data_IF_827100854529
#
_entry.id   IF_827100854529
#
_cell.length_a   1.000
_cell.length_b   1.000
_cell.length_c   1.000
_cell.angle_alpha   90.00
_cell.angle_beta   90.00
_cell.angle_gamma   90.00
#
_symmetry.space_group_name_H-M   'P 1'
#
loop_
_entity.id
_entity.type
_entity.pdbx_description
1 polymer ?
#
# COMPACT_ATOMS: atom_id res chain seq x y z
N UNK A 1 -49.28 3.15 38.41
CA UNK A 1 -48.32 4.85 37.98
C UNK A 1 -47.02 3.81 37.39
N UNK A 2 -46.74 3.79 36.33
CA UNK A 2 -45.79 3.73 35.65
C UNK A 2 -44.42 4.52 35.84
N UNK A 3 -43.53 4.06 36.38
CA UNK A 3 -42.30 4.82 36.51
C UNK A 3 -41.83 4.77 34.86
N UNK A 4 -41.51 5.64 34.38
CA UNK A 4 -40.83 5.50 32.85
C UNK A 4 -39.43 6.36 34.26
N UNK A 5 -38.50 4.87 33.92
CA UNK A 5 -37.24 5.03 34.41
C UNK A 5 -36.66 6.11 33.33
N UNK A 6 -34.99 6.48 33.60
CA UNK A 6 -34.57 7.51 32.20
C UNK A 6 -34.39 6.59 31.37
N UNK A 7 -34.96 6.97 30.34
CA UNK A 7 -34.71 6.60 28.89
C UNK A 7 -33.66 7.31 28.81
N UNK A 8 -32.34 6.54 28.29
CA UNK A 8 -30.97 7.30 27.58
C UNK A 8 -31.07 7.47 26.27
N UNK A 9 -30.89 8.95 25.94
CA UNK A 9 -31.00 9.11 24.05
C UNK A 9 -30.39 8.67 23.18
N UNK A 10 -31.08 7.90 22.46
CA UNK A 10 -30.95 7.31 21.25
C UNK A 10 -29.39 7.33 20.79
N UNK A 11 -28.97 8.28 20.83
CA UNK A 11 -27.22 8.98 20.09
C UNK A 11 -26.69 8.38 21.44
N UNK A 12 -26.74 8.12 22.94
CA UNK A 12 -25.91 7.60 23.88
C UNK A 12 -25.28 5.89 23.10
N UNK A 13 -26.61 5.64 23.11
CA UNK A 13 -26.80 3.72 22.12
C UNK A 13 -26.00 3.95 21.35
N UNK A 14 -26.44 4.58 19.97
CA UNK A 14 -25.55 4.47 19.04
C UNK A 14 -23.70 4.90 19.22
N UNK A 15 -23.47 5.49 19.87
CA UNK A 15 -21.83 5.74 20.52
C UNK A 15 -21.88 4.35 21.27
N UNK A 16 -22.46 3.52 22.07
CA UNK A 16 -21.91 2.70 22.38
C UNK A 16 -21.60 1.75 21.57
N UNK A 17 -22.45 1.44 20.65
CA UNK A 17 -22.69 0.40 19.38
C UNK A 17 -21.28 0.51 18.84
N UNK A 18 -21.04 1.81 18.27
CA UNK A 18 -19.75 2.62 17.52
C UNK A 18 -18.44 1.98 18.31
N UNK A 19 -18.65 1.95 19.86
CA UNK A 19 -17.40 1.38 20.65
C UNK A 19 -17.06 -0.60 20.13
N UNK A 20 -18.11 -0.66 19.72
CA UNK A 20 -18.26 -2.27 19.63
C UNK A 20 -18.24 -2.54 18.14
N UNK A 21 -17.70 -1.81 17.24
CA UNK A 21 -17.07 -1.96 15.87
C UNK A 21 -16.73 -2.85 15.07
N UNK A 22 -15.75 -3.85 16.58
CA UNK A 22 -14.95 -4.83 16.08
C UNK A 22 -15.16 -6.39 16.69
N UNK A 23 -16.30 -5.79 17.54
CA UNK A 23 -16.48 -7.13 18.01
C UNK A 23 -18.09 -7.32 17.49
N UNK A 24 -17.93 -8.38 16.67
CA UNK A 24 -19.22 -8.92 15.65
C UNK A 24 -20.09 -10.19 16.94
N UNK A 25 -19.40 -10.56 17.89
CA UNK A 25 -19.98 -11.38 18.71
C UNK A 25 -21.62 -10.60 19.44
N UNK A 26 -20.61 -9.67 20.04
CA UNK A 26 -21.58 -8.80 20.90
C UNK A 26 -22.32 -7.70 20.33
N UNK A 27 -22.00 -7.30 18.84
CA UNK A 27 -23.39 -6.82 18.35
C UNK A 27 -24.20 -7.96 17.45
N UNK A 28 -24.11 -8.65 17.50
CA UNK A 28 -25.04 -9.39 16.94
C UNK A 28 -25.96 -10.13 18.48
N UNK A 29 -25.21 -9.90 19.35
CA UNK A 29 -26.57 -10.06 21.08
C UNK A 29 -26.95 -8.66 20.83
N UNK A 30 -26.86 -7.29 20.69
CA UNK A 30 -26.89 -6.18 20.79
C UNK A 30 -28.17 -6.11 19.53
N UNK A 31 -28.37 -6.74 19.03
CA UNK A 31 -29.26 -6.94 17.80
C UNK A 31 -30.62 -7.35 18.16
N UNK A 32 -30.35 -8.31 19.18
CA UNK A 32 -31.61 -9.67 19.98
C UNK A 32 -32.16 -8.19 20.72
N UNK A 33 -31.54 -6.81 21.29
CA UNK A 33 -32.02 -6.71 22.77
C UNK A 33 -33.31 -6.03 22.21
N UNK A 34 -33.78 -5.05 21.17
CA UNK A 34 -34.35 -4.05 20.91
C UNK A 34 -34.74 -3.82 19.35
N UNK A 35 -35.81 -3.50 18.92
CA UNK A 35 -36.00 -2.99 17.43
C UNK A 35 -35.03 -1.46 17.03
N UNK A 36 -34.87 -0.94 18.28
CA UNK A 36 -34.38 0.34 18.08
C UNK A 36 -32.50 0.36 17.93
N UNK A 37 -32.22 -0.89 18.13
CA UNK A 37 -30.87 -1.22 18.12
C UNK A 37 -30.37 -1.48 16.86
N UNK A 38 -31.32 -2.29 16.07
CA UNK A 38 -30.83 -2.97 14.99
C UNK A 38 -30.90 -2.10 13.37
N UNK A 39 -30.73 -1.05 13.46
CA UNK A 39 -30.32 0.10 12.51
C UNK A 39 -28.47 0.07 12.88
N UNK A 40 -28.45 -0.03 14.01
CA UNK A 40 -26.92 0.75 14.21
C UNK A 40 -26.12 -0.60 14.20
N UNK A 41 -26.32 -2.15 14.77
CA UNK A 41 -25.92 -2.52 14.90
C UNK A 41 -25.57 -3.32 13.13
N UNK A 42 -26.72 -3.58 12.88
CA UNK A 42 -26.74 -3.96 11.09
C UNK A 42 -25.21 -2.87 10.44
N UNK A 43 -25.56 -1.86 10.85
CA UNK A 43 -24.59 -0.97 10.01
C UNK A 43 -23.09 -1.25 10.00
N UNK A 44 -22.58 -2.19 11.75
CA UNK A 44 -21.37 -2.42 11.72
C UNK A 44 -21.19 -3.94 11.54
N UNK A 45 -22.22 -4.84 11.69
CA UNK A 45 -22.13 -5.96 11.27
C UNK A 45 -22.37 -6.29 9.52
N UNK A 46 -22.58 -5.49 8.84
CA UNK A 46 -22.34 -5.29 7.37
C UNK A 46 -21.82 -4.12 6.98
N UNK A 47 -20.92 -3.49 7.67
CA UNK A 47 -19.82 -2.73 6.89
C UNK A 47 -19.03 -3.41 6.03
N UNK A 48 -18.11 -4.45 6.69
CA UNK A 48 -17.58 -4.99 6.08
C UNK A 48 -17.92 -6.59 5.21
N UNK A 49 -17.82 -6.82 4.34
CA UNK A 49 -18.42 -7.97 3.66
C UNK A 49 -16.99 -8.94 3.01
N UNK A 50 -16.81 -9.96 3.59
CA UNK A 50 -16.02 -10.77 2.72
C UNK A 50 -16.85 -11.96 1.86
N UNK A 51 -16.32 -12.22 0.52
CA UNK A 51 -16.51 -13.15 -0.24
C UNK A 51 -15.65 -13.93 -0.14
N UNK A 52 -15.55 -15.00 -0.31
CA UNK A 52 -14.34 -16.19 -0.33
C UNK A 52 -14.97 -17.69 -0.77
N UNK A 53 -16.71 -17.82 -1.03
CA UNK A 53 -16.80 -19.07 -1.70
C UNK A 53 -18.37 -18.59 -2.30
N UNK A 54 -18.88 -19.65 -3.26
CA UNK A 54 -19.93 -19.45 -3.35
C UNK A 54 -21.63 -19.76 -2.71
N UNK A 55 -21.29 -20.29 -1.48
CA UNK A 55 -21.97 -20.09 -0.25
C UNK A 55 -22.27 -19.45 0.36
N UNK A 56 -21.46 -18.45 0.76
CA UNK A 56 -20.80 -16.92 1.00
C UNK A 56 -21.77 -15.53 0.08
N UNK A 57 -21.66 -15.80 -1.10
CA UNK A 57 -22.57 -15.65 -2.18
C UNK A 57 -23.89 -15.12 -2.17
N UNK A 58 -24.26 -16.67 -2.07
CA UNK A 58 -25.67 -17.09 -2.23
C UNK A 58 -26.19 -16.66 -0.91
N UNK A 59 -25.76 -16.93 0.12
CA UNK A 59 -26.24 -16.81 1.71
C UNK A 59 -26.74 -15.14 1.51
N UNK A 60 -25.57 -13.75 1.07
CA UNK A 60 -25.85 -12.91 1.64
C UNK A 60 -26.62 -12.41 0.46
N UNK A 61 -27.05 -12.85 -0.95
CA UNK A 61 -27.78 -12.35 -2.08
C UNK A 61 -29.64 -13.10 -1.63
N UNK A 62 -29.64 -13.66 -0.91
CA UNK A 62 -30.77 -14.10 -0.07
C UNK A 62 -30.95 -12.96 1.33
N UNK A 63 -29.64 -12.99 1.66
CA UNK A 63 -29.97 -11.77 2.89
C UNK A 63 -30.56 -10.71 2.49
N UNK A 64 -29.78 -10.16 0.87
CA UNK A 64 -30.30 -8.93 0.66
C UNK A 64 -31.86 -8.91 -0.07
N UNK A 65 -31.86 -10.20 -0.71
CA UNK A 65 -33.72 -10.04 -1.04
C UNK A 65 -34.19 -9.87 0.18
N UNK A 66 -34.11 -10.28 0.94
CA UNK A 66 -34.67 -10.62 2.63
C UNK A 66 -35.03 -8.91 3.32
N UNK A 67 -33.84 -8.81 2.94
CA UNK A 67 -33.44 -7.10 3.59
C UNK A 67 -32.85 -6.32 3.10
N UNK A 68 -33.38 -5.88 1.72
CA UNK A 68 -32.63 -4.75 0.91
C UNK A 68 -31.82 -3.72 1.92
N UNK A 69 -32.32 -2.97 3.04
CA UNK A 69 -31.24 -2.34 4.29
C UNK A 69 -29.98 -2.65 3.99
N UNK A 70 -29.75 -3.85 3.94
CA UNK A 70 -28.43 -4.05 4.69
C UNK A 70 -27.14 -4.19 3.57
N UNK A 71 -27.98 -3.69 2.31
CA UNK A 71 -27.24 -3.15 0.71
C UNK A 71 -26.35 -1.88 1.37
N UNK A 72 -27.40 -0.57 1.92
CA UNK A 72 -26.65 0.63 2.32
C UNK A 72 -25.90 0.54 3.43
N UNK A 73 -26.14 -0.72 4.19
CA UNK A 73 -24.65 -0.61 5.05
C UNK A 73 -23.09 -0.64 5.07
N UNK A 74 -23.49 -1.71 3.16
CA UNK A 74 -22.02 -1.85 3.25
C UNK A 74 -20.91 -0.69 2.72
N UNK A 75 -20.20 -0.66 3.09
CA UNK A 75 -18.91 0.20 2.76
C UNK A 75 -17.69 -0.59 2.28
N UNK A 76 -17.29 -1.87 2.59
CA UNK A 76 -16.28 -2.50 2.62
C UNK A 76 -16.64 -3.96 1.23
N UNK A 77 -15.73 -4.06 0.16
CA UNK A 77 -16.00 -5.62 -0.38
C UNK A 77 -15.28 -6.41 -0.54
N UNK A 78 -14.75 -7.71 0.19
CA UNK A 78 -13.71 -8.31 0.05
C UNK A 78 -14.18 -9.21 -0.94
N UNK A 79 -13.72 -9.68 -2.13
CA UNK A 79 -13.40 -11.11 -2.92
C UNK A 79 -11.87 -11.61 -2.51
N UNK A 80 -12.31 -12.47 -1.94
CA UNK A 80 -10.97 -13.24 -1.99
C UNK A 80 -11.28 -15.13 -2.23
N UNK A 81 -10.85 -15.24 -3.43
CA UNK A 81 -10.52 -16.73 -4.67
C UNK A 81 -9.24 -16.95 -3.89
N UNK A 82 -8.87 -18.73 -4.21
CA UNK A 82 -8.56 -19.47 -3.53
C UNK A 82 -7.30 -19.46 -4.52
N UNK A 83 -7.05 -18.48 -5.72
CA UNK A 83 -5.62 -18.49 -6.37
C UNK A 83 -4.39 -18.40 -5.28
N UNK A 84 -3.50 -19.67 -5.62
CA UNK A 84 -2.27 -19.28 -4.74
C UNK A 84 -0.87 -19.46 -6.38
N UNK A 85 -0.52 -18.29 -6.89
CA UNK A 85 0.42 -17.83 -7.50
C UNK A 85 1.83 -18.62 -7.47
N UNK A 86 1.81 -18.99 -6.17
CA UNK A 86 3.51 -19.26 -5.69
C UNK A 86 2.91 -20.82 -6.50
N UNK A 87 4.12 -21.14 -7.48
CA UNK A 87 3.95 -22.20 -7.96
C UNK A 87 4.63 -23.82 -7.13
N UNK A 88 3.86 -24.58 -6.67
CA UNK A 88 3.58 -25.89 -6.53
C UNK A 88 3.00 -26.76 -7.49
N UNK A 89 3.13 -27.77 -8.59
CA UNK A 89 2.40 -28.71 -9.49
C UNK A 89 0.94 -28.27 -9.56
N UNK A 90 0.70 -28.15 -10.84
CA UNK A 90 -0.49 -28.60 -11.50
C UNK A 90 -2.02 -29.55 -10.81
N UNK A 91 -1.87 -29.35 -9.60
CA UNK A 91 -3.51 -30.28 -9.10
C UNK A 91 -4.20 -28.99 -8.60
N UNK A 92 -4.04 -27.94 -7.98
CA UNK A 92 -4.80 -27.41 -7.26
C UNK A 92 -5.78 -26.76 -8.32
N UNK A 93 -7.32 -27.29 -7.91
CA UNK A 93 -8.46 -26.94 -8.85
C UNK A 93 -8.20 -25.07 -8.60
N UNK A 94 -8.46 -24.34 -9.60
CA UNK A 94 -8.46 -22.75 -9.15
C UNK A 94 -9.79 -22.74 -9.05
N UNK A 95 -10.28 -22.95 -8.14
CA UNK A 95 -11.54 -22.25 -7.99
C UNK A 95 -11.95 -21.01 -7.41
N UNK A 96 -12.09 -19.87 -8.69
CA UNK A 96 -12.29 -18.90 -9.22
C UNK A 96 -13.54 -18.60 -9.77
N UNK A 97 -14.23 -19.50 -10.02
CA UNK A 97 -15.62 -19.12 -10.96
C UNK A 97 -16.57 -18.90 -10.27
N UNK A 98 -16.70 -19.54 -8.99
CA UNK A 98 -17.77 -18.83 -8.25
C UNK A 98 -17.98 -17.22 -8.02
N UNK A 99 -16.58 -17.05 -8.25
CA UNK A 99 -16.80 -14.61 -8.38
C UNK A 99 -17.45 -14.46 -9.46
N UNK A 100 -18.26 -15.26 -10.53
CA UNK A 100 -19.12 -15.09 -11.13
C UNK A 100 -20.50 -14.49 -10.76
N UNK A 101 -20.51 -15.66 -9.83
CA UNK A 101 -22.29 -15.67 -9.05
C UNK A 101 -21.90 -14.14 -8.25
N UNK A 102 -20.77 -13.14 -7.89
CA UNK A 102 -20.73 -12.41 -7.10
C UNK A 102 -21.24 -11.30 -7.39
N UNK A 103 -21.33 -11.18 -9.09
CA UNK A 103 -21.72 -10.17 -10.16
C UNK A 103 -23.12 -9.68 -9.85
N UNK A 104 -24.05 -10.61 -9.62
CA UNK A 104 -25.36 -10.24 -9.24
C UNK A 104 -25.46 -9.44 -7.51
N UNK A 105 -24.44 -9.82 -6.85
CA UNK A 105 -24.23 -9.14 -5.55
C UNK A 105 -23.95 -7.49 -5.97
N UNK A 106 -23.13 -7.47 -6.59
CA UNK A 106 -21.84 -6.11 -7.48
C UNK A 106 -23.05 -5.66 -8.24
N UNK A 107 -23.99 -5.72 -8.74
CA UNK A 107 -25.31 -4.82 -8.83
C UNK A 107 -26.37 -4.42 -7.89
N UNK A 108 -26.80 -5.21 -7.02
CA UNK A 108 -27.75 -4.93 -5.76
C UNK A 108 -26.44 -3.98 -4.87
N UNK A 109 -25.56 -4.46 -4.89
CA UNK A 109 -24.39 -2.96 -4.01
C UNK A 109 -24.49 -1.55 -5.04
N UNK A 110 -24.24 -1.64 -6.16
CA UNK A 110 -24.14 -0.60 -7.02
C UNK A 110 -25.48 0.31 -7.22
N UNK A 111 -26.55 -0.44 -7.49
CA UNK A 111 -27.90 0.49 -6.81
C UNK A 111 -28.24 0.87 -5.45
N UNK A 112 -28.17 0.12 -4.67
CA UNK A 112 -28.41 0.59 -3.24
C UNK A 112 -27.12 0.78 -2.22
N UNK A 113 -26.18 0.36 -2.38
CA UNK A 113 -24.81 0.14 -1.97
C UNK A 113 -24.37 1.83 -1.50
N UNK A 114 -23.13 1.68 -0.98
CA UNK A 114 -22.52 3.00 -0.81
C UNK A 114 -21.02 2.52 -0.41
N UNK A 115 -20.48 1.50 -1.37
CA UNK A 115 -19.54 0.94 -1.45
C UNK A 115 -18.12 1.60 -1.54
N UNK A 116 -16.89 2.24 -1.15
CA UNK A 116 -16.16 2.79 -0.90
C UNK A 116 -14.47 2.22 -0.57
N UNK A 117 -14.47 0.81 -0.70
CA UNK A 117 -13.90 0.67 -0.87
C UNK A 117 -13.83 -1.22 -1.11
N UNK A 118 -13.14 -1.25 -2.17
CA UNK A 118 -12.99 -2.64 -2.76
C UNK A 118 -11.57 -3.04 -2.95
N UNK A 119 -11.95 -4.60 -2.42
CA UNK A 119 -10.53 -5.36 -2.34
C UNK A 119 -11.02 -7.02 -3.00
N UNK A 120 -9.93 -6.59 -4.17
CA UNK A 120 -9.53 -8.39 -4.80
C UNK A 120 -8.18 -8.96 -4.07
N UNK A 121 -8.52 -9.90 -3.94
CA UNK A 121 -7.51 -10.68 -3.66
C UNK A 121 -7.57 -12.30 -3.85
N UNK A 122 -6.26 -12.71 -4.54
CA UNK A 122 -5.66 -14.50 -4.97
C UNK A 122 -7.03 -14.03 -6.24
N UNK A 123 -7.11 -13.57 -7.01
CA UNK A 123 -8.14 -13.87 -8.04
C UNK A 123 -7.21 -13.52 -10.16
N UNK A 124 -7.81 -14.33 -10.66
CA UNK A 124 -7.40 -14.30 -12.29
C UNK A 124 -8.32 -13.25 -13.11
N UNK A 125 -8.34 -12.37 -13.06
CA UNK A 125 -9.29 -11.25 -13.80
C UNK A 125 -9.78 -11.78 -15.15
N UNK A 126 -8.82 -12.49 -15.82
CA UNK A 126 -9.14 -13.35 -17.16
C UNK A 126 -10.10 -14.82 -16.93
N UNK A 127 -10.43 -15.18 -16.16
CA UNK A 127 -10.96 -16.10 -15.49
C UNK A 127 -12.64 -15.57 -15.01
N UNK A 128 -12.93 -14.44 -15.21
CA UNK A 128 -14.19 -13.86 -14.80
C UNK A 128 -14.89 -14.00 -16.42
N UNK A 129 -16.07 -14.21 -16.09
CA UNK A 129 -17.21 -13.65 -17.36
C UNK A 129 -17.23 -12.56 -17.82
N UNK A 130 -17.13 -11.66 -18.59
CA UNK A 130 -16.94 -10.48 -19.46
C UNK A 130 -18.40 -9.70 -18.57
N UNK A 131 -19.50 -10.28 -18.33
CA UNK A 131 -20.47 -9.77 -18.14
C UNK A 131 -19.88 -9.48 -16.41
N UNK A 132 -19.56 -10.46 -15.41
CA UNK A 132 -18.72 -10.46 -14.05
C UNK A 132 -17.74 -9.21 -14.14
N UNK A 133 -17.34 -8.72 -15.31
CA UNK A 133 -15.48 -7.99 -15.41
C UNK A 133 -16.49 -6.63 -15.41
N UNK A 134 -17.34 -6.48 -16.52
CA UNK A 134 -18.09 -5.23 -16.50
C UNK A 134 -19.26 -5.00 -15.98
N UNK A 135 -19.55 -5.71 -14.80
CA UNK A 135 -20.31 -5.12 -13.87
C UNK A 135 -19.49 -4.68 -12.72
N UNK A 136 -17.96 -5.04 -12.41
CA UNK A 136 -17.13 -4.67 -11.69
C UNK A 136 -17.24 -3.29 -12.16
N UNK A 137 -16.74 -2.79 -12.93
CA UNK A 137 -16.07 -1.72 -13.91
C UNK A 137 -17.20 -0.66 -13.70
N UNK A 138 -18.36 -0.81 -14.14
CA UNK A 138 -19.85 -0.22 -13.95
C UNK A 138 -20.44 0.41 -13.07
N UNK A 139 -20.55 -0.32 -11.76
CA UNK A 139 -20.95 -0.36 -10.44
C UNK A 139 -20.27 0.33 -9.15
N UNK A 140 -18.89 0.12 -9.16
CA UNK A 140 -18.63 0.59 -8.29
C UNK A 140 -17.68 2.07 -8.27
N UNK A 141 -17.96 2.78 -9.18
CA UNK A 141 -17.45 3.77 -10.21
C UNK A 141 -17.24 5.29 -8.47
N UNK A 142 -17.86 4.47 -7.10
CA UNK A 142 -17.50 5.84 -5.95
C UNK A 142 -16.80 4.86 -5.26
N UNK A 143 -16.30 4.15 -5.76
CA UNK A 143 -14.91 3.44 -4.97
C UNK A 143 -13.57 4.31 -4.45
N UNK A 144 -13.38 4.66 -3.49
CA UNK A 144 -12.28 5.46 -2.93
C UNK A 144 -11.10 4.78 -2.41
N UNK A 145 -11.00 3.57 -2.15
CA UNK A 145 -9.93 2.89 -1.54
C UNK A 145 -10.20 1.37 -2.39
N UNK A 146 -8.38 1.10 -3.30
CA UNK A 146 -8.65 0.09 -3.94
C UNK A 146 -7.69 -0.59 -4.21
N UNK A 147 -7.58 -2.24 -3.21
CA UNK A 147 -7.04 -3.06 -3.04
C UNK A 147 -6.63 -3.80 -4.03
N UNK A 148 -5.85 -4.57 -4.18
CA UNK A 148 -5.41 -6.02 -5.33
C UNK A 148 -4.28 -6.45 -4.97
N UNK A 149 -4.61 -7.78 -4.48
CA UNK A 149 -3.66 -8.44 -3.47
C UNK A 149 -3.47 -9.74 -4.48
N UNK A 150 -2.40 -10.22 -5.24
CA UNK A 150 -2.43 -11.09 -5.88
C UNK A 150 -3.04 -11.55 -7.11
N UNK A 151 -3.50 -10.59 -7.43
CA UNK A 151 -4.36 -10.40 -9.02
C UNK A 151 -3.53 -10.74 -10.12
N UNK A 152 -4.35 -11.29 -11.14
CA UNK A 152 -3.89 -11.59 -12.30
C UNK A 152 -4.51 -11.01 -13.32
N UNK A 153 -3.96 -10.35 -14.26
CA UNK A 153 -4.68 -9.98 -15.70
C UNK A 153 -4.22 -10.36 -16.95
N UNK A 154 -4.86 -10.32 -18.01
CA UNK A 154 -4.43 -10.78 -19.25
C UNK A 154 -2.99 -9.65 -19.90
N UNK A 155 -3.44 -9.01 -19.95
CA UNK A 155 -2.60 -7.71 -20.43
C UNK A 155 -2.44 -6.50 -19.46
N UNK A 156 -1.42 -6.14 -19.74
CA UNK A 156 -1.31 -4.88 -18.78
C UNK A 156 -2.11 -3.62 -19.09
N UNK A 157 -3.19 -3.04 -19.97
CA UNK A 157 -4.01 -2.57 -20.57
C UNK A 157 -5.14 -3.35 -19.81
N UNK A 158 -5.66 -4.74 -19.56
CA UNK A 158 -6.20 -4.82 -18.54
C UNK A 158 -6.64 -4.03 -17.36
N UNK A 159 -5.48 -3.79 -16.95
CA UNK A 159 -5.26 -3.13 -15.60
C UNK A 159 -5.25 -1.62 -15.61
N UNK A 160 -4.92 -0.83 -16.86
CA UNK A 160 -5.30 0.29 -16.40
C UNK A 160 -6.53 0.43 -17.04
N UNK A 161 -7.67 -0.44 -18.25
CA UNK A 161 -8.91 -0.30 -17.92
C UNK A 161 -9.64 -0.62 -17.00
N UNK A 162 -9.27 -1.47 -15.92
CA UNK A 162 -9.94 -1.19 -14.57
C UNK A 162 -9.55 -0.33 -13.53
N UNK A 163 -8.11 0.25 -14.14
CA UNK A 163 -8.43 1.77 -12.76
C UNK A 163 -8.81 2.46 -13.31
N UNK A 164 -9.34 2.92 -14.23
CA UNK A 164 -10.05 3.87 -15.22
C UNK A 164 -11.64 3.90 -14.38
N UNK A 165 -11.88 2.54 -14.48
CA UNK A 165 -13.45 2.68 -14.12
C UNK A 165 -13.96 3.40 -12.73
N UNK A 166 -12.88 3.43 -11.94
CA UNK A 166 -12.41 4.35 -10.90
C UNK A 166 -12.22 5.55 -10.55
N UNK A 167 -13.45 6.88 -10.84
CA UNK A 167 -12.94 8.24 -10.89
C UNK A 167 -12.22 8.67 -9.79
N UNK A 168 -13.26 8.24 -8.80
CA UNK A 168 -13.10 9.05 -7.49
C UNK A 168 -12.04 8.52 -6.60
N UNK A 169 -11.01 7.70 -7.26
CA UNK A 169 -10.22 6.70 -6.60
C UNK A 169 -9.17 7.89 -5.38
N UNK A 170 -9.12 7.62 -4.41
CA UNK A 170 -8.03 8.66 -3.52
C UNK A 170 -6.87 7.44 -2.82
N UNK A 171 -7.00 5.98 -2.47
CA UNK A 171 -6.02 5.32 -2.12
C UNK A 171 -5.85 3.95 -3.17
N UNK A 172 -4.89 3.60 -3.82
CA UNK A 172 -4.59 2.92 -4.10
C UNK A 172 -3.09 2.09 -3.54
N UNK A 173 -3.95 0.82 -3.76
CA UNK A 173 -2.89 -0.83 -2.97
C UNK A 173 -2.78 -2.06 -4.08
N UNK A 174 -1.40 -1.78 -4.60
CA UNK A 174 -1.17 -2.70 -5.52
C UNK A 174 0.00 -3.54 -5.05
N UNK A 175 -0.27 -5.06 -4.44
CA UNK A 175 0.23 -6.19 -3.98
C UNK A 175 0.42 -7.42 -4.97
N UNK A 176 1.32 -7.52 -5.19
CA UNK A 176 1.65 -9.04 -6.52
C UNK A 176 0.79 -8.83 -7.34
N UNK A 177 0.24 -7.37 -8.05
CA UNK A 177 -0.07 -7.53 -9.25
C UNK A 177 0.65 -8.08 -10.25
N UNK A 178 -0.06 -8.90 -11.31
CA UNK A 178 0.61 -9.51 -12.53
C UNK A 178 -0.04 -9.63 -13.82
N UNK A 179 0.51 -9.50 -14.66
CA UNK A 179 -0.17 -9.97 -16.27
C UNK A 179 0.39 -10.83 -16.80
N UNK A 180 -0.39 -11.66 -17.71
CA UNK A 180 -0.06 -13.10 -18.62
C UNK A 180 1.06 -12.21 -19.65
N UNK A 181 2.33 -12.37 -19.66
CA UNK A 181 2.91 -11.55 -20.70
C UNK A 181 2.65 -12.84 -22.28
N UNK A 182 1.91 -11.41 -22.94
CA UNK A 182 1.51 -12.06 -24.33
C UNK A 182 3.19 -12.66 -25.33
N UNK A 183 3.33 -13.87 -25.16
CA UNK A 183 4.26 -14.59 -26.57
C UNK A 183 5.27 -13.68 -26.66
N UNK A 184 6.26 -14.66 -25.69
CA UNK A 184 7.42 -15.34 -26.38
C UNK A 184 8.33 -14.00 -27.07
N UNK A 185 8.24 -13.05 -26.86
CA UNK A 185 9.51 -11.58 -27.18
C UNK A 185 9.18 -10.66 -25.69
N UNK A 186 10.10 -10.76 -25.36
CA UNK A 186 10.80 -10.14 -23.77
C UNK A 186 10.13 -8.91 -23.68
N UNK A 187 9.66 -9.01 -21.89
CA UNK A 187 8.46 -8.12 -20.91
C UNK A 187 8.94 -6.91 -21.97
N UNK A 188 7.38 -6.47 -22.04
CA UNK A 188 7.01 -5.20 -22.55
C UNK A 188 8.11 -3.75 -22.39
N UNK A 189 8.83 -3.97 -23.46
CA UNK A 189 9.73 -2.26 -22.76
C UNK A 189 8.81 -0.99 -21.90
N UNK A 190 10.24 -0.48 -21.26
CA UNK A 190 9.11 0.59 -20.45
C UNK A 190 8.79 1.60 -21.45
N UNK A 191 9.21 2.01 -22.89
CA UNK A 191 8.28 2.38 -23.99
C UNK A 191 7.02 2.00 -23.87
N UNK A 192 6.81 0.44 -24.20
CA UNK A 192 5.89 -0.33 -24.28
C UNK A 192 4.48 0.09 -23.87
N UNK A 193 4.98 0.33 -22.29
CA UNK A 193 4.19 0.46 -20.71
C UNK A 193 3.95 2.07 -20.48
N UNK A 194 4.68 3.05 -21.29
CA UNK A 194 4.34 4.12 -21.09
C UNK A 194 3.61 4.80 -22.61
N UNK A 195 3.75 4.17 -23.87
CA UNK A 195 2.69 4.17 -24.92
C UNK A 195 1.24 3.96 -24.44
N UNK A 196 1.20 3.16 -23.85
CA UNK A 196 -0.20 1.99 -23.09
C UNK A 196 -0.76 3.17 -22.38
N UNK A 197 0.19 3.38 -21.40
CA UNK A 197 -0.61 4.59 -20.14
C UNK A 197 -1.09 5.75 -20.96
N UNK A 198 -0.37 6.26 -22.01
CA UNK A 198 -0.48 7.89 -22.80
C UNK A 198 -2.01 7.75 -23.54
N UNK A 199 -1.95 6.32 -23.96
CA UNK A 199 -3.48 5.51 -24.69
C UNK A 199 -4.81 5.81 -23.88
N UNK A 200 -4.40 5.96 -22.28
CA UNK A 200 -5.76 5.75 -21.48
C UNK A 200 -5.62 7.08 -20.83
N UNK A 201 -5.29 8.43 -21.30
CA UNK A 201 -5.50 9.41 -21.22
C UNK A 201 -6.59 10.10 -21.05
N UNK A 202 -7.34 9.98 -19.72
CA UNK A 202 -8.45 9.96 -19.46
C UNK A 202 -8.69 11.75 -19.02
N UNK A 203 -9.69 12.70 -19.70
CA UNK A 203 -9.71 14.07 -18.49
C UNK A 203 -10.06 14.27 -17.76
N UNK A 204 -10.57 13.24 -16.87
CA UNK A 204 -10.92 13.33 -15.54
C UNK A 204 -10.10 13.71 -14.60
N UNK A 205 -10.31 14.61 -13.41
CA UNK A 205 -9.42 14.69 -12.51
C UNK A 205 -8.79 13.40 -11.59
N UNK A 206 -8.01 12.96 -11.52
CA UNK A 206 -7.61 12.15 -10.33
C UNK A 206 -7.50 12.95 -9.10
N UNK A 207 -7.88 12.12 -7.73
CA UNK A 207 -7.64 12.41 -6.63
C UNK A 207 -7.33 11.54 -5.75
N UNK A 208 -6.00 11.01 -6.87
CA UNK A 208 -4.96 10.05 -5.84
C UNK A 208 -4.29 10.84 -4.30
N UNK A 209 -4.59 10.47 -2.96
CA UNK A 209 -3.69 10.81 -2.13
C UNK A 209 -2.41 9.90 -1.84
N UNK A 210 -3.14 8.71 -1.75
CA UNK A 210 -2.04 7.15 -1.10
C UNK A 210 -1.69 6.48 -2.41
N UNK A 211 -0.85 5.77 -2.42
CA UNK A 211 0.12 5.03 -3.49
C UNK A 211 0.32 3.76 -2.28
N UNK A 212 0.29 2.91 -2.95
CA UNK A 212 1.16 1.37 -2.05
C UNK A 212 1.50 0.14 -3.57
N UNK A 213 2.57 0.26 -3.80
CA UNK A 213 3.57 -0.79 -5.16
C UNK A 213 4.38 -1.74 -4.21
N UNK A 214 3.82 -2.84 -4.14
CA UNK A 214 5.10 -3.79 -3.51
C UNK A 214 5.97 -4.26 -4.85
N UNK A 215 6.92 -4.67 -3.98
CA UNK A 215 8.26 -5.22 -4.97
C UNK A 215 7.81 -6.11 -6.27
N UNK A 216 6.46 -7.15 -6.36
CA UNK A 216 6.36 -7.95 -7.22
C UNK A 216 5.50 -6.77 -8.14
N UNK A 217 4.61 -6.03 -8.06
CA UNK A 217 4.11 -5.23 -8.83
C UNK A 217 5.24 -4.16 -9.67
N UNK A 218 4.46 -4.04 -11.18
CA UNK A 218 5.29 -3.35 -11.98
C UNK A 218 5.33 -1.56 -11.42
N UNK A 219 5.58 -1.28 -11.32
CA UNK A 219 5.94 0.35 -10.65
C UNK A 219 5.82 1.12 -11.86
N UNK A 220 6.17 1.40 -13.19
CA UNK A 220 6.51 2.00 -14.11
C UNK A 220 4.67 2.12 -15.02
N UNK A 221 4.65 0.92 -15.00
CA UNK A 221 2.76 1.29 -15.59
C UNK A 221 1.88 1.91 -14.61
N UNK A 222 1.91 1.96 -13.03
CA UNK A 222 0.88 2.58 -12.19
C UNK A 222 1.64 4.02 -12.48
N UNK A 223 2.92 4.24 -12.24
CA UNK A 223 3.27 5.60 -12.38
C UNK A 223 3.18 6.40 -13.21
N UNK A 224 3.32 5.74 -14.82
CA UNK A 224 3.04 6.32 -16.46
C UNK A 224 1.63 6.44 -16.05
N UNK A 225 0.49 5.53 -15.88
CA UNK A 225 -0.38 6.01 -15.71
C UNK A 225 -1.05 6.81 -14.61
N UNK A 226 -0.59 6.94 -13.68
CA UNK A 226 -0.66 8.50 -12.61
C UNK A 226 -0.47 9.37 -13.84
N UNK A 227 0.96 9.74 -14.08
CA UNK A 227 1.22 10.66 -14.67
C UNK A 227 0.34 11.34 -15.87
N UNK A 228 0.02 10.29 -16.79
CA UNK A 228 -1.13 10.71 -17.90
C UNK A 228 -1.90 11.47 -17.81
N UNK A 229 -2.46 11.46 -16.79
CA UNK A 229 -3.87 12.13 -15.77
C UNK A 229 -3.41 13.63 -15.53
N UNK A 230 -4.20 14.51 -16.17
CA UNK A 230 -3.90 16.02 -16.09
C UNK A 230 -4.55 16.75 -14.81
N UNK A 231 -3.56 16.10 -14.16
CA UNK A 231 -4.71 16.71 -12.33
C UNK A 231 -3.44 17.23 -11.75
N UNK A 232 -3.22 18.58 -10.97
CA UNK A 232 -2.52 18.43 -9.70
C UNK A 232 -2.49 17.16 -8.99
N UNK A 233 -1.49 16.46 -9.36
CA UNK A 233 -1.06 15.51 -7.95
C UNK A 233 -1.22 15.37 -6.85
N UNK A 234 -2.46 14.82 -5.90
CA UNK A 234 -1.94 15.08 -4.46
C UNK A 234 -1.77 14.39 -4.01
N UNK A 235 -0.99 13.22 -4.56
CA UNK A 235 -0.11 12.26 -3.33
C UNK A 235 0.31 12.87 -2.48
N UNK A 236 0.05 12.49 -0.84
CA UNK A 236 0.51 12.50 0.40
C UNK A 236 1.33 11.60 0.53
N UNK A 237 0.91 10.66 0.37
CA UNK A 237 1.76 9.30 1.06
C UNK A 237 2.13 8.56 -0.63
N UNK A 238 3.12 8.22 -0.46
CA UNK A 238 4.27 7.21 -1.72
C UNK A 238 4.80 6.14 -0.84
N UNK A 239 4.38 4.69 -0.89
CA UNK A 239 5.05 3.61 -0.40
C UNK A 239 5.27 2.92 -1.88
N UNK A 240 6.44 2.92 -2.27
CA UNK A 240 7.00 1.92 -2.91
C UNK A 240 8.80 1.13 -2.85
N UNK A 241 8.39 -0.08 -3.86
CA UNK A 241 9.90 -0.49 -3.82
C UNK A 241 9.90 -0.91 -5.58
N UNK A 242 10.99 0.11 -5.55
CA UNK A 242 11.33 0.24 -7.66
C UNK A 242 12.11 -0.57 -7.59
N UNK A 243 11.71 -1.38 -8.75
CA UNK A 243 12.88 -2.05 -8.85
C UNK A 243 13.25 -2.20 -10.57
N UNK A 244 12.81 -1.45 -11.42
CA UNK A 244 12.36 -1.27 -12.68
C UNK A 244 13.53 0.16 -13.18
N UNK A 245 15.02 -0.38 -12.86
CA UNK A 245 16.49 0.41 -12.62
C UNK A 245 15.90 0.78 -14.81
N UNK A 246 15.79 0.77 -15.14
CA UNK A 246 15.75 0.99 -16.70
C UNK A 246 14.30 2.58 -17.06
N UNK A 247 13.80 2.43 -15.82
CA UNK A 247 12.93 3.75 -15.84
C UNK A 247 12.50 4.15 -14.72
N UNK A 248 13.89 4.93 -14.11
CA UNK A 248 14.21 5.84 -13.00
C UNK A 248 13.47 7.21 -12.81
N UNK A 249 13.33 7.77 -14.12
CA UNK A 249 13.07 8.72 -14.57
C UNK A 249 11.56 8.92 -14.16
N UNK A 250 10.65 7.99 -14.95
CA UNK A 250 9.57 7.81 -14.42
C UNK A 250 8.97 7.69 -12.38
N UNK A 251 9.91 7.62 -11.05
CA UNK A 251 10.00 7.35 -10.58
C UNK A 251 10.22 9.23 -9.76
N UNK A 252 11.03 9.87 -10.95
CA UNK A 252 12.02 11.32 -10.26
C UNK A 252 10.59 12.06 -10.70
N UNK A 253 9.81 12.00 -11.87
CA UNK A 253 8.92 12.47 -12.36
C UNK A 253 7.30 12.22 -11.61
N UNK A 254 7.23 11.34 -10.97
CA UNK A 254 6.58 11.27 -9.89
C UNK A 254 6.60 12.05 -8.76
N UNK A 255 7.46 12.26 -8.36
CA UNK A 255 8.10 12.68 -6.82
C UNK A 255 7.94 14.33 -7.35
N UNK A 256 8.43 14.60 -8.71
CA UNK A 256 8.32 16.01 -8.94
C UNK A 256 6.71 16.37 -9.41
N UNK A 257 5.77 15.37 -9.62
CA UNK A 257 4.92 16.22 -10.04
C UNK A 257 3.78 15.93 -8.52
N UNK A 258 4.48 15.33 -7.82
CA UNK A 258 3.19 15.04 -6.20
C UNK A 258 3.92 16.66 -5.48
N UNK A 259 5.16 17.16 -5.81
CA UNK A 259 5.86 18.78 -5.46
C UNK A 259 5.73 18.37 -3.82
N UNK A 260 5.27 20.07 -3.49
CA UNK A 260 4.94 20.25 -1.94
C UNK A 260 3.45 19.61 -1.43
N UNK A 261 3.09 18.59 -2.47
CA UNK A 261 1.80 17.93 -1.61
C UNK A 261 2.11 16.68 -1.03
N UNK A 262 3.35 16.04 -0.98
CA UNK A 262 3.99 14.63 -0.93
C UNK A 262 4.22 15.02 0.98
N UNK A 263 3.77 14.31 1.97
CA UNK A 263 4.08 14.10 3.39
C UNK A 263 4.75 12.97 3.72
N UNK A 264 4.45 11.99 2.87
CA UNK A 264 5.29 10.65 3.87
C UNK A 264 5.64 9.84 2.34
N UNK A 265 7.02 9.59 2.48
CA UNK A 265 7.92 8.87 1.70
C UNK A 265 8.27 7.23 2.21
N UNK A 266 8.05 6.41 1.83
CA UNK A 266 8.43 5.15 1.74
C UNK A 266 9.35 4.54 0.52
N UNK A 267 10.53 4.64 0.36
CA UNK A 267 10.92 3.82 -0.87
C UNK A 267 12.16 3.03 -0.29
N UNK A 268 12.00 1.59 -1.40
CA UNK A 268 12.70 0.64 -1.52
C UNK A 268 13.71 0.83 -3.27
N UNK A 269 14.97 0.35 -3.32
CA UNK A 269 15.52 0.06 -4.23
C UNK A 269 16.08 -1.47 -4.24
N UNK A 270 16.24 -2.06 -5.37
CA UNK A 270 17.54 -3.82 -5.07
C UNK A 270 18.80 -3.22 -4.04
N UNK A 271 18.97 -4.27 -3.90
CA UNK A 271 20.26 -4.39 -3.51
C UNK A 271 21.80 -4.11 -4.69
N UNK A 272 22.98 -3.47 -4.37
CA UNK A 272 23.50 -3.79 -5.30
C UNK A 272 23.32 -2.65 -6.19
N UNK A 273 22.82 -1.62 -6.62
CA UNK A 273 22.92 -0.70 -7.78
C UNK A 273 24.20 0.03 -7.02
N UNK A 274 24.54 -0.41 -8.15
CA UNK A 274 25.97 0.01 -8.38
C UNK A 274 25.97 1.73 -8.65
N UNK A 275 25.06 2.18 -9.57
CA UNK A 275 25.48 3.11 -10.26
C UNK A 275 24.57 4.42 -9.81
N UNK A 276 25.13 5.25 -9.16
CA UNK A 276 24.59 6.40 -7.87
C UNK A 276 24.39 7.11 -9.19
N UNK A 277 24.80 7.16 -10.65
CA UNK A 277 24.54 7.85 -11.63
C UNK A 277 23.05 8.18 -11.96
N UNK A 278 22.78 6.84 -12.28
CA UNK A 278 21.42 6.52 -12.65
C UNK A 278 20.04 7.19 -11.62
N UNK A 279 20.88 6.85 -10.68
CA UNK A 279 19.32 7.95 -9.16
C UNK A 279 19.42 9.27 -9.43
N UNK A 280 20.93 9.75 -9.02
CA UNK A 280 21.38 10.99 -9.36
C UNK A 280 20.42 12.20 -10.47
N UNK A 281 20.52 11.29 -11.85
CA UNK A 281 20.15 12.06 -12.54
C UNK A 281 18.93 12.06 -12.82
N UNK A 282 17.73 11.33 -11.73
CA UNK A 282 16.34 11.35 -12.53
C UNK A 282 15.45 11.37 -11.06
N UNK A 283 16.12 10.88 -9.99
CA UNK A 283 15.31 10.90 -8.51
C UNK A 283 16.03 12.16 -7.64
N UNK A 284 15.01 13.58 -7.53
CA UNK A 284 15.23 14.03 -6.32
C UNK A 284 14.11 14.59 -5.29
N UNK A 285 14.49 14.71 -4.31
CA UNK A 285 13.11 15.34 -3.16
C UNK A 285 13.41 16.57 -3.12
N UNK A 286 14.12 17.16 -3.95
CA UNK A 286 14.22 19.07 -4.28
C UNK A 286 12.79 19.45 -3.83
N UNK A 287 11.68 19.10 -4.84
CA UNK A 287 10.35 19.38 -5.00
C UNK A 287 9.73 19.25 -3.73
N UNK A 288 9.95 18.20 -2.83
CA UNK A 288 8.99 17.39 -1.82
C UNK A 288 9.09 18.18 -0.68
N UNK A 289 8.70 20.07 -0.53
CA UNK A 289 9.29 20.64 0.27
C UNK A 289 7.99 20.86 2.03
N UNK A 290 7.36 19.69 1.29
CA UNK A 290 6.34 19.16 2.91
C UNK A 290 6.39 17.57 3.35
N UNK A 291 7.33 17.31 2.84
CA UNK A 291 7.66 15.98 3.32
C UNK A 291 7.99 15.89 5.14
N UNK A 292 7.35 15.34 5.50
CA UNK A 292 7.32 15.23 6.97
C UNK A 292 8.05 14.24 7.44
N UNK A 293 7.87 12.82 6.52
CA UNK A 293 8.36 11.65 7.27
C UNK A 293 9.09 10.68 5.91
N UNK A 294 10.44 10.52 5.98
CA UNK A 294 11.05 9.58 4.96
C UNK A 294 11.35 8.32 5.63
N UNK A 295 10.54 6.91 5.01
CA UNK A 295 11.79 5.65 4.91
C UNK A 295 12.43 5.15 4.03
N UNK A 296 13.51 4.31 4.41
CA UNK A 296 14.78 3.71 3.41
C UNK A 296 14.07 2.16 4.28
N UNK A 297 13.62 1.56 3.41
CA UNK A 297 12.86 0.24 2.83
C UNK A 297 13.90 -0.65 2.39
N UNK A 298 14.17 -2.03 2.74
CA UNK A 298 15.32 -3.28 1.88
C UNK A 298 16.42 -3.16 1.83
N UNK A 299 17.20 -2.03 3.12
CA UNK A 299 18.49 -2.21 3.18
C UNK A 299 18.80 -3.72 3.94
N UNK A 300 19.32 -4.40 3.08
CA UNK A 300 19.27 -5.76 3.44
C UNK A 300 21.04 -5.74 3.46
N UNK A 301 21.86 -5.40 4.38
CA UNK A 301 23.46 -5.27 4.71
C UNK A 301 23.75 -6.89 4.78
N UNK A 302 22.89 -7.90 5.09
CA UNK A 302 23.71 -9.44 4.53
C UNK A 302 24.20 -10.15 3.64
N UNK A 303 24.36 -8.81 2.35
CA UNK A 303 25.15 -9.07 1.44
C UNK A 303 26.17 -8.69 1.02
N UNK A 304 26.87 -7.45 2.20
CA UNK A 304 28.09 -7.06 2.18
C UNK A 304 29.08 -7.77 2.26
N UNK A 305 28.87 -8.77 3.55
CA UNK A 305 29.85 -9.93 3.47
C UNK A 305 30.28 -11.09 2.41
N UNK A 306 29.14 -11.27 1.55
CA UNK A 306 29.55 -11.98 -0.16
C UNK A 306 29.69 -11.02 -1.11
N UNK A 307 29.89 -10.08 -0.91
CA UNK A 307 30.51 -8.89 -1.78
C UNK A 307 31.69 -7.77 -1.72
N UNK A 308 32.55 -8.26 -0.86
CA UNK A 308 34.05 -7.61 -0.74
C UNK A 308 34.51 -6.92 -1.70
N UNK A 309 34.23 -7.06 -3.22
CA UNK A 309 35.27 -6.84 -4.22
C UNK A 309 34.56 -5.35 -5.23
N UNK A 310 33.55 -5.10 -4.83
CA UNK A 310 32.68 -4.24 -5.91
C UNK A 310 32.47 -2.50 -5.58
N UNK A 311 31.92 -2.62 -4.49
CA UNK A 311 31.62 -1.21 -3.83
C UNK A 311 31.78 -0.65 -2.37
N UNK A 312 32.28 0.50 -2.03
CA UNK A 312 32.55 0.52 -0.46
C UNK A 312 31.26 0.54 0.22
N UNK A 313 30.06 1.08 -0.26
CA UNK A 313 28.79 1.29 -0.06
C UNK A 313 27.58 0.41 -0.83
N UNK A 314 26.96 -0.21 -0.02
CA UNK A 314 25.95 -0.92 -0.34
C UNK A 314 24.56 0.08 -1.40
N UNK A 315 24.26 1.01 -0.50
CA UNK A 315 23.44 1.67 -0.93
C UNK A 315 23.48 3.22 -1.11
N UNK A 316 24.07 3.83 -1.65
CA UNK A 316 24.77 5.32 -2.11
C UNK A 316 23.36 5.60 -2.35
N UNK A 317 22.36 5.41 -2.97
CA UNK A 317 21.54 6.21 -2.99
C UNK A 317 20.50 6.75 -1.61
N UNK A 318 20.49 6.10 -0.51
CA UNK A 318 20.34 6.62 0.96
C UNK A 318 21.03 8.32 1.12
N UNK A 319 22.11 8.33 0.82
CA UNK A 319 23.04 9.69 1.23
C UNK A 319 22.35 10.78 0.32
N UNK A 320 22.56 9.74 -0.88
CA UNK A 320 21.78 10.88 -1.90
C UNK A 320 20.17 11.60 -1.89
N UNK A 321 19.55 10.46 -1.60
CA UNK A 321 18.51 11.05 -1.09
C UNK A 321 18.05 12.11 0.10
N UNK A 322 18.96 11.81 1.07
CA UNK A 322 19.48 12.59 1.90
C UNK A 322 19.99 14.13 1.93
N UNK A 323 20.19 14.42 1.05
CA UNK A 323 20.89 15.33 0.24
C UNK A 323 20.56 16.54 -0.26
N UNK A 324 19.59 15.71 -0.76
CA UNK A 324 18.40 16.23 -1.20
C UNK A 324 17.57 17.15 -0.88
N UNK A 325 17.22 16.37 0.59
CA UNK A 325 16.28 17.38 1.37
C UNK A 325 16.00 18.58 1.72
N UNK A 326 15.02 19.57 1.67
CA UNK A 326 14.70 20.59 1.76
C UNK A 326 13.31 20.91 1.93
N UNK A 327 12.66 19.80 2.78
CA UNK A 327 11.68 20.19 3.82
C UNK A 327 11.94 20.93 4.80
N UNK A 328 11.25 21.43 5.64
CA UNK A 328 11.69 22.04 7.22
C UNK A 328 10.40 21.85 7.83
N UNK A 329 9.80 20.83 7.43
CA UNK A 329 8.57 19.87 8.41
C UNK A 329 9.12 18.41 8.28
N UNK A 330 9.86 17.79 8.19
CA UNK A 330 10.92 16.88 8.09
C UNK A 330 11.08 16.70 9.73
N UNK A 331 10.28 15.42 10.13
CA UNK A 331 10.24 14.99 11.51
C UNK A 331 10.90 13.60 11.68
N UNK A 332 10.93 13.47 10.67
CA UNK A 332 11.23 11.26 11.46
C UNK A 332 11.65 10.80 9.80
N UNK A 333 13.32 10.40 10.28
CA UNK A 333 13.64 9.43 8.80
C UNK A 333 13.46 8.19 9.51
N UNK A 334 13.24 7.35 8.84
CA UNK A 334 13.43 5.57 9.45
C UNK A 334 14.13 4.77 8.19
N UNK A 335 14.76 4.05 9.30
CA UNK A 335 16.12 2.81 8.39
C UNK A 335 15.42 1.87 8.36
N UNK A 336 15.12 0.60 7.44
CA UNK A 336 14.37 -0.87 7.63
C UNK A 336 15.74 -1.32 6.85
N UNK A 337 16.57 -1.75 8.36
CA UNK A 337 17.81 -2.51 8.41
C UNK A 337 17.61 -4.13 8.17
N UNK A 338 17.90 -4.92 7.61
CA UNK A 338 18.11 -6.63 7.70
C UNK A 338 20.08 -6.67 7.60
N UNK A 339 20.10 -7.11 9.30
CA UNK A 339 21.65 -7.48 9.16
C UNK A 339 21.96 -8.87 10.17
N UNK A 340 23.10 -9.68 9.57
CA UNK A 340 23.42 -11.06 10.60
C UNK A 340 24.11 -10.56 12.23
N UNK A 341 24.56 -8.93 12.17
CA UNK A 341 25.44 -8.26 13.09
C UNK A 341 25.07 -7.44 12.97
N UNK A 342 27.03 -6.53 14.09
CA UNK A 342 27.00 -5.01 14.27
C UNK A 342 27.72 -4.81 12.84
N UNK A 343 28.73 -5.66 12.35
CA UNK A 343 29.75 -5.82 11.44
C UNK A 343 28.55 -5.70 10.08
N UNK A 344 28.33 -5.79 10.07
CA UNK A 344 27.31 -6.03 8.44
C UNK A 344 26.79 -4.67 8.15
N UNK A 345 26.74 -3.30 9.60
CA UNK A 345 26.16 -1.97 9.36
C UNK A 345 27.57 -1.16 8.55
N UNK A 346 28.42 -1.74 8.48
CA UNK A 346 29.44 -0.91 7.80
C UNK A 346 29.05 -1.03 6.14
N UNK A 347 28.40 -1.34 5.35
CA UNK A 347 27.66 -1.73 3.95
C UNK A 347 26.72 0.14 3.76
N UNK A 348 26.42 0.49 5.35
CA UNK A 348 26.39 2.14 4.74
C UNK A 348 27.60 3.15 4.83
N UNK A 349 27.13 4.46 4.25
CA UNK A 349 27.80 5.20 3.76
C UNK A 349 27.84 6.10 5.16
N UNK A 350 27.93 5.71 6.28
CA UNK A 350 27.76 6.49 7.96
C UNK A 350 28.42 8.00 8.11
N UNK A 351 29.55 8.51 7.59
CA UNK A 351 29.44 9.46 7.34
C UNK A 351 29.39 10.55 6.56
N UNK A 352 28.58 10.45 5.30
CA UNK A 352 27.78 11.07 5.07
C UNK A 352 26.45 11.19 5.16
N UNK A 353 25.92 9.82 5.91
CA UNK A 353 24.32 10.18 6.13
C UNK A 353 24.52 10.94 7.71
N UNK A 354 25.75 10.82 8.51
CA UNK A 354 25.79 11.42 9.68
C UNK A 354 25.85 13.31 9.12
N UNK A 355 26.64 13.39 8.30
CA UNK A 355 26.77 15.06 7.83
C UNK A 355 25.28 15.46 7.24
N UNK A 356 24.78 14.69 6.33
CA UNK A 356 23.14 14.89 5.81
C UNK A 356 22.67 14.98 7.20
N UNK A 357 22.07 14.45 8.09
CA UNK A 357 21.13 14.20 9.35
C UNK A 357 21.59 15.47 10.35
N UNK A 358 22.82 15.76 10.26
CA UNK A 358 23.41 16.51 11.04
C UNK A 358 23.04 17.91 10.61
N UNK A 359 22.97 18.17 9.12
CA UNK A 359 22.28 19.56 9.19
C UNK A 359 21.59 20.27 9.83
N UNK A 360 21.47 21.98 10.02
CA UNK A 360 20.88 23.16 10.58
C UNK A 360 19.25 22.23 10.82
N UNK A 361 19.08 22.35 9.51
CA UNK A 361 17.91 22.46 8.89
C UNK A 361 16.77 21.03 9.68
N UNK A 362 17.24 20.45 10.42
CA UNK A 362 16.77 18.86 11.00
C UNK A 362 16.67 19.05 11.82
N UNK A 363 17.08 20.11 12.91
CA UNK A 363 16.96 20.27 14.40
C UNK A 363 15.70 19.49 14.85
N UNK A 364 15.81 19.05 15.88
CA UNK A 364 14.49 17.97 16.43
C UNK A 364 14.62 16.84 15.98
N UNK A 365 14.90 16.54 14.73
CA UNK A 365 14.21 15.54 14.05
C UNK A 365 14.73 13.75 14.30
N UNK A 366 13.68 12.91 14.44
CA UNK A 366 13.52 12.08 15.27
C UNK A 366 14.15 10.78 13.56
N UNK A 367 15.03 10.08 14.52
CA UNK A 367 15.69 8.93 13.52
C UNK A 367 15.88 7.49 14.10
N UNK A 368 14.71 7.40 13.07
CA UNK A 368 14.89 5.42 13.91
C UNK A 368 15.48 4.35 13.09
N UNK A 369 15.94 3.45 13.80
CA UNK A 369 16.44 2.22 12.88
C UNK A 369 15.37 1.03 13.57
N UNK A 370 14.68 0.47 12.50
CA UNK A 370 14.42 -0.84 12.72
C UNK A 370 15.40 -1.93 11.54
N UNK A 371 15.54 -2.59 13.08
CA UNK A 371 17.09 -3.70 12.68
C UNK A 371 16.45 -5.36 12.79
N UNK A 372 15.87 -5.77 11.33
CA UNK A 372 15.75 -7.52 11.95
C UNK A 372 16.84 -7.79 11.41
N UNK A 373 17.23 -9.17 12.57
CA UNK A 373 18.04 -9.38 12.83
C UNK A 373 18.06 -10.99 13.30
N UNK A 374 18.20 -11.45 12.46
CA UNK A 374 17.73 -13.54 12.81
C UNK A 374 18.55 -13.78 14.22
N UNK A 375 19.22 -13.53 14.63
CA UNK A 375 20.22 -13.75 15.91
C UNK A 375 19.14 -12.91 17.24
N UNK A 376 18.92 -12.03 16.86
CA UNK A 376 18.60 -10.70 17.67
C UNK A 376 16.97 -11.62 18.20
N UNK A 377 17.18 -11.59 20.01
CA UNK A 377 16.00 -12.18 20.50
C UNK A 377 16.02 -11.10 21.60
N UNK A 378 14.29 -9.81 22.29
CA UNK A 378 14.62 -8.85 22.81
C UNK A 378 15.54 -8.84 23.92
N UNK A 379 16.13 -7.86 23.79
CA UNK A 379 17.00 -7.70 24.86
C UNK A 379 18.41 -8.28 25.25
N UNK A 380 18.19 -9.19 24.07
CA UNK A 380 19.48 -9.77 23.65
C UNK A 380 21.21 -8.71 23.76
N UNK A 381 22.33 -9.38 24.13
CA UNK A 381 23.83 -8.54 24.11
C UNK A 381 23.61 -8.22 22.61
N UNK A 382 23.48 -8.76 21.55
CA UNK A 382 23.51 -8.39 20.14
C UNK A 382 22.51 -6.83 19.66
N UNK A 383 21.28 -7.27 20.47
CA UNK A 383 20.52 -5.80 20.33
C UNK A 383 21.46 -4.26 20.97
N UNK A 384 21.84 -5.02 22.07
CA UNK A 384 22.72 -3.60 23.01
C UNK A 384 24.33 -3.01 22.04
N UNK A 385 24.57 -4.24 21.64
CA UNK A 385 25.87 -4.64 19.97
C UNK A 385 25.40 -3.47 18.86
N UNK A 386 24.28 -4.06 18.31
CA UNK A 386 23.74 -2.78 17.35
C UNK A 386 23.14 -1.61 17.65
N UNK A 387 22.70 -1.17 18.86
CA UNK A 387 22.68 -0.07 18.75
C UNK A 387 23.36 0.53 19.54
N UNK A 388 24.48 0.10 20.49
CA UNK A 388 25.96 0.93 20.41
C UNK A 388 26.68 1.56 19.18
N UNK A 389 26.59 0.09 17.94
CA UNK A 389 27.25 0.68 16.64
C UNK A 389 26.88 1.07 16.02
N UNK A 390 25.52 1.66 15.74
CA UNK A 390 24.84 2.36 15.03
C UNK A 390 24.84 3.94 15.97
N UNK A 391 25.05 4.06 16.98
CA UNK A 391 24.84 5.11 18.02
C UNK A 391 26.69 6.15 17.50
N UNK A 392 27.50 4.97 17.85
CA UNK A 392 28.75 5.81 17.17
C UNK A 392 28.87 5.76 15.82
N UNK A 393 28.64 5.89 15.00
CA UNK A 393 28.54 5.79 13.74
C UNK A 393 27.35 7.19 13.47
N UNK A 394 27.22 7.85 14.09
CA UNK A 394 26.41 9.34 14.32
C UNK A 394 26.56 10.55 15.19
N UNK A 395 27.99 10.69 15.34
CA UNK A 395 28.24 11.52 16.23
C UNK A 395 27.47 12.70 16.27
N UNK A 396 27.60 13.12 14.61
CA UNK A 396 26.97 14.71 14.59
C UNK A 396 25.77 14.80 14.75
N UNK A 397 24.44 14.01 14.70
CA UNK A 397 23.41 13.69 14.63
C UNK A 397 22.70 13.77 16.32
N UNK A 398 23.72 13.34 16.97
CA UNK A 398 23.56 12.52 18.56
C UNK A 398 22.86 13.30 19.08
N UNK A 399 23.82 14.73 19.03
CA UNK A 399 23.55 15.68 19.63
C UNK A 399 22.34 16.84 19.24
N UNK A 400 21.96 16.55 18.39
CA UNK A 400 20.70 17.57 17.25
C UNK A 400 19.76 16.93 17.58
N UNK A 401 18.88 15.56 17.95
CA UNK A 401 17.92 15.20 17.05
C UNK A 401 17.95 13.62 18.43
N UNK A 402 16.46 13.17 17.98
CA UNK A 402 16.10 11.94 18.96
C UNK A 402 16.88 10.66 18.23
N UNK A 403 17.97 9.58 18.38
CA UNK A 403 18.40 8.76 17.74
C UNK A 403 17.14 7.29 18.55
N UNK A 404 16.45 6.74 17.50
CA UNK A 404 16.38 5.22 18.31
C UNK A 404 16.24 4.02 17.67
N UNK A 405 16.96 3.26 17.47
CA UNK A 405 16.76 1.96 17.35
C UNK A 405 15.91 0.59 17.95
N UNK A 406 15.49 -0.27 17.32
CA UNK A 406 14.50 -1.00 17.45
C UNK A 406 14.88 -2.46 16.84
N UNK A 407 15.35 -3.57 17.95
CA UNK A 407 15.61 -4.73 16.95
C UNK A 407 14.20 -5.47 16.95
N UNK A 408 13.29 -5.86 15.68
CA UNK A 408 12.22 -6.47 15.56
C UNK A 408 12.40 -8.47 15.44
#
# INVERSE_FOLDING_TARGET
MSSRGPVLPPELFDETLDHLWDDAKTLRVCSLVCRSWVPSTRLHLFRTIRLSSEATCTQLSALMANSPAIARCVRKLTISAQYSGVGTDNRGVEDDAWVNVSAEIARTLGVHGRVNTLALSRLRWTSLAPDTRDAYKAVFKGVRTLLLFEVRFHASGDVLDFLDAFPDLEELYFHAVSWDSESSTTPSSAAELISLAQSHHDTKKMHLSYLFLDPRSSPTLVTEWILSHPSEQKLRTIQLCWRELDNTKALGDLLQASGSSLERLQIEFPSGIAEETVLHNHVSLVHNTALRSLSFGGLDVTLASARTFLSAHLFPWVALMLADLQSPHLREVTFELETPDAQGLAGLDWPRIDAELAKREFQGLTVRFYVNCDACTRGSKLEDEVRDAITERLPGFKDRGTLRVSCI
#
